data_IF_067916589883
#
_entry.id   IF_067916589883
#
_cell.length_a   1.000
_cell.length_b   1.000
_cell.length_c   1.000
_cell.angle_alpha   90.00
_cell.angle_beta   90.00
_cell.angle_gamma   90.00
#
_symmetry.space_group_name_H-M   'P 1'
#
loop_
_entity.id
_entity.type
_entity.pdbx_description
1 polymer ?
#
# COMPACT_ATOMS: atom_id res chain seq x y z
N UNK A 1 -36.96 14.35 0.59
CA UNK A 1 -35.88 14.05 -0.48
C UNK A 1 -35.52 13.14 0.09
N UNK A 2 -34.99 11.93 -1.08
CA UNK A 2 -34.39 10.47 -0.60
C UNK A 2 -33.30 10.80 -0.30
N UNK A 3 -32.56 10.43 0.96
CA UNK A 3 -31.08 10.63 0.58
C UNK A 3 -30.21 9.73 -0.16
N UNK A 4 -29.75 9.97 -0.92
CA UNK A 4 -28.91 9.10 -1.61
C UNK A 4 -28.18 8.69 -0.93
N UNK A 5 -28.37 7.08 -0.50
CA UNK A 5 -27.70 6.02 -0.12
C UNK A 5 -26.65 5.59 -0.64
N UNK A 6 -25.78 5.66 0.23
CA UNK A 6 -23.96 5.61 0.06
C UNK A 6 -24.22 4.06 -0.76
N UNK A 7 -23.44 3.98 -1.74
CA UNK A 7 -23.05 2.65 -2.69
C UNK A 7 -21.74 2.79 -2.32
N UNK A 8 -21.10 1.30 -1.70
CA UNK A 8 -19.31 1.00 -2.62
C UNK A 8 -19.61 0.44 -3.76
N UNK A 9 -18.82 0.79 -5.12
CA UNK A 9 -18.34 0.45 -6.25
C UNK A 9 -18.07 -0.89 -6.32
N UNK A 10 -16.32 -0.88 -5.78
CA UNK A 10 -15.06 -1.62 -5.45
C UNK A 10 -14.42 -1.15 -4.44
N UNK A 11 -13.39 -1.80 -4.09
CA UNK A 11 -12.56 -1.94 -3.30
C UNK A 11 -11.14 -1.39 -4.84
N UNK A 12 -10.43 -0.29 -4.58
CA UNK A 12 -9.66 0.28 -5.28
C UNK A 12 -8.28 -0.53 -4.98
N UNK A 13 -7.87 -0.80 -3.82
CA UNK A 13 -6.43 -1.03 -3.90
C UNK A 13 -6.06 -1.34 -2.10
N UNK A 14 -5.18 -1.74 -1.79
CA UNK A 14 -5.10 -2.11 -0.70
C UNK A 14 -3.14 -1.40 -0.61
N UNK A 15 -3.46 -0.74 0.26
CA UNK A 15 -2.19 0.06 0.62
C UNK A 15 -1.38 -0.48 1.83
N UNK A 16 -0.21 -0.52 1.39
CA UNK A 16 1.12 -0.69 2.52
C UNK A 16 2.37 -0.04 2.64
N UNK A 17 2.29 0.56 3.88
CA UNK A 17 4.03 1.28 3.97
C UNK A 17 4.56 0.67 4.36
N UNK A 18 5.65 0.68 3.36
CA UNK A 18 7.03 0.03 3.36
C UNK A 18 8.26 0.93 3.75
N UNK A 19 9.12 0.45 4.08
CA UNK A 19 10.69 1.06 4.56
C UNK A 19 11.14 1.01 3.66
N UNK A 20 11.11 0.49 2.25
CA UNK A 20 12.22 0.52 1.31
C UNK A 20 11.13 0.34 -0.14
N UNK A 21 10.81 1.30 -0.66
CA UNK A 21 9.95 1.17 -2.17
C UNK A 21 10.61 -0.02 -3.39
N UNK A 22 12.06 0.24 -3.57
CA UNK A 22 12.18 -0.78 -4.90
C UNK A 22 12.68 -1.88 -4.33
N UNK A 23 13.38 -2.27 -3.11
CA UNK A 23 12.98 -3.81 -2.38
C UNK A 23 11.79 -4.44 -2.26
N UNK A 24 10.75 -3.32 -2.58
CA UNK A 24 9.41 -3.70 -2.44
C UNK A 24 9.00 -3.73 -3.67
N UNK A 25 9.31 -3.29 -4.26
CA UNK A 25 8.70 -3.67 -5.86
C UNK A 25 9.62 -4.84 -6.09
N UNK A 26 11.00 -5.00 -6.27
CA UNK A 26 11.93 -6.39 -6.40
C UNK A 26 10.65 -7.54 -6.12
N UNK A 27 10.30 -7.29 -4.41
CA UNK A 27 9.37 -8.82 -4.43
C UNK A 27 8.07 -8.52 -5.15
N UNK A 28 7.16 -7.59 -5.45
CA UNK A 28 5.83 -7.73 -5.60
C UNK A 28 6.00 -8.09 -7.20
N UNK A 29 7.00 -6.79 -8.14
CA UNK A 29 6.58 -7.45 -9.15
C UNK A 29 8.01 -8.48 -9.65
N UNK A 30 8.85 -8.79 -9.39
CA UNK A 30 10.00 -10.11 -9.77
C UNK A 30 9.60 -11.20 -9.54
N UNK A 31 9.10 -11.35 -8.20
CA UNK A 31 9.13 -12.60 -7.56
C UNK A 31 7.15 -13.29 -7.72
N UNK A 32 6.41 -12.21 -7.14
CA UNK A 32 4.71 -12.13 -7.46
C UNK A 32 4.76 -11.89 -8.43
N UNK A 33 5.58 -11.33 -9.65
CA UNK A 33 4.47 -11.20 -10.89
C UNK A 33 3.54 -10.34 -10.94
N UNK A 34 3.53 -9.23 -9.82
CA UNK A 34 2.44 -8.01 -10.35
C UNK A 34 2.98 -7.07 -11.47
N UNK A 35 2.01 -6.54 -12.33
CA UNK A 35 2.47 -5.69 -12.97
C UNK A 35 2.74 -4.15 -12.56
N UNK A 36 4.20 -3.34 -12.64
CA UNK A 36 3.70 -1.64 -12.45
C UNK A 36 2.24 -0.83 -13.01
N UNK A 37 1.80 -0.68 -11.74
CA UNK A 37 0.67 0.65 -12.88
C UNK A 37 1.61 1.99 -12.90
N UNK A 38 1.87 2.57 -11.78
CA UNK A 38 2.58 3.74 -11.69
C UNK A 38 3.28 4.16 -10.44
N UNK A 39 3.88 4.83 -10.65
CA UNK A 39 4.61 5.88 -9.64
C UNK A 39 4.23 7.46 -9.20
N UNK A 40 4.69 7.62 -8.15
CA UNK A 40 4.12 8.86 -7.42
C UNK A 40 5.00 9.67 -6.53
N UNK A 41 5.24 10.95 -6.68
CA UNK A 41 6.22 11.25 -5.22
C UNK A 41 5.42 12.30 -5.28
N UNK A 42 4.71 12.55 -3.29
CA UNK A 42 3.72 13.24 -2.80
C UNK A 42 4.36 13.89 -1.52
N UNK A 43 4.36 15.62 -1.71
CA UNK A 43 4.86 15.90 -0.73
C UNK A 43 3.85 17.04 -0.38
N UNK A 44 4.20 18.08 0.53
CA UNK A 44 3.43 19.65 0.91
C UNK A 44 2.07 19.02 1.15
N UNK A 45 1.36 20.27 1.30
CA UNK A 45 -0.15 20.14 2.07
C UNK A 45 -0.92 19.55 1.82
N UNK A 46 -1.15 18.93 0.72
CA UNK A 46 -1.98 17.93 -0.01
C UNK A 46 -1.35 16.38 0.51
N UNK A 47 -0.25 16.37 0.67
CA UNK A 47 0.45 14.88 1.03
C UNK A 47 0.00 15.06 2.61
N UNK A 48 0.19 15.67 3.33
CA UNK A 48 -0.18 15.86 4.73
C UNK A 48 -1.73 15.60 5.09
N UNK A 49 -2.38 16.68 4.36
CA UNK A 49 -4.02 16.52 4.03
C UNK A 49 -4.92 15.13 3.91
N UNK A 50 -3.92 14.41 3.04
CA UNK A 50 -4.29 13.17 2.50
C UNK A 50 -3.99 11.79 3.47
N UNK A 51 -3.08 12.32 4.30
CA UNK A 51 -2.56 10.88 5.24
C UNK A 51 -2.69 11.73 6.33
N UNK A 52 -2.94 12.70 6.70
CA UNK A 52 -2.93 13.44 8.15
C UNK A 52 -1.76 13.49 9.05
N UNK A 53 -0.83 12.89 8.06
CA UNK A 53 0.57 13.28 8.81
C UNK A 53 1.31 14.65 8.70
N UNK A 54 1.45 15.65 9.54
CA UNK A 54 2.26 16.76 9.44
C UNK A 54 3.45 16.38 8.49
N UNK A 55 3.72 17.62 7.27
CA UNK A 55 4.81 17.55 6.86
C UNK A 55 5.39 16.31 5.96
N UNK A 56 3.83 15.16 5.86
CA UNK A 56 4.53 14.17 5.16
C UNK A 56 5.18 14.49 3.46
N UNK A 57 5.53 13.54 3.37
CA UNK A 57 6.64 13.69 2.29
C UNK A 57 6.79 12.03 2.07
N UNK A 58 6.44 10.88 0.83
CA UNK A 58 6.17 9.85 0.46
C UNK A 58 6.31 9.67 -0.72
N UNK A 59 6.84 8.45 -1.27
CA UNK A 59 7.05 8.07 -2.92
C UNK A 59 5.93 6.85 -2.74
N UNK A 60 4.90 6.48 -3.76
CA UNK A 60 4.00 5.48 -4.12
C UNK A 60 4.62 4.37 -5.50
N UNK A 61 4.50 3.43 -5.06
CA UNK A 61 4.26 2.61 -6.38
C UNK A 61 2.85 1.71 -6.42
N UNK A 62 1.83 1.69 -7.23
CA UNK A 62 0.50 0.97 -7.50
C UNK A 62 0.98 0.01 -8.56
N UNK A 63 1.02 -1.46 -8.37
CA UNK A 63 0.96 -2.86 -8.81
C UNK A 63 -0.14 -2.93 -8.91
N UNK A 64 -0.74 -3.83 -9.98
CA UNK A 64 -2.05 -4.57 -10.56
C UNK A 64 -1.70 -5.72 -10.78
N UNK A 65 -2.57 -6.85 -10.30
CA UNK A 65 -2.17 -7.96 -10.91
C UNK A 65 -2.83 -9.13 -9.93
N UNK A 66 -4.02 -10.36 -9.92
CA UNK A 66 -4.94 -11.43 -10.18
C UNK A 66 -6.33 -10.39 -9.15
N UNK A 67 -6.53 -9.17 -9.89
CA UNK A 67 -7.80 -8.96 -9.62
C UNK A 67 -7.60 -7.73 -8.36
N UNK A 68 -6.29 -7.36 -8.29
CA UNK A 68 -6.41 -6.38 -7.04
C UNK A 68 -5.22 -5.70 -7.37
N UNK A 69 -5.04 -4.26 -6.76
CA UNK A 69 -3.95 -3.52 -6.75
C UNK A 69 -3.37 -3.55 -5.21
N UNK A 70 -2.08 -3.57 -5.49
CA UNK A 70 -1.71 -3.13 -4.08
C UNK A 70 -0.92 -1.69 -4.14
N UNK A 71 -0.92 -0.68 -3.27
CA UNK A 71 -0.50 0.60 -3.38
C UNK A 71 1.21 0.40 -2.08
N UNK A 72 2.18 0.54 -2.88
CA UNK A 72 3.47 0.68 -1.97
C UNK A 72 3.84 2.05 -1.47
N UNK A 73 4.00 2.48 0.01
CA UNK A 73 3.85 3.72 -0.24
C UNK A 73 5.45 3.96 0.78
N UNK A 74 6.34 4.90 0.36
CA UNK A 74 8.04 5.08 1.26
C UNK A 74 7.37 6.41 2.04
N UNK A 75 7.14 6.63 3.12
CA UNK A 75 7.09 7.75 3.64
C UNK A 75 9.11 8.20 3.81
N UNK A 76 9.36 9.40 3.22
CA UNK A 76 10.34 10.27 3.61
C UNK A 76 10.85 11.23 4.75
N UNK A 77 9.41 12.00 4.87
CA UNK A 77 8.97 12.40 5.97
C UNK A 77 7.50 11.94 6.85
N UNK A 78 8.11 12.39 8.01
CA UNK A 78 9.33 12.97 8.94
C UNK A 78 9.80 12.11 9.05
N UNK A 79 11.23 12.64 9.63
CA UNK A 79 12.35 11.68 9.56
C UNK A 79 12.43 10.23 11.20
N UNK A 80 11.54 11.10 12.15
CA UNK A 80 11.14 10.28 12.84
C UNK A 80 9.83 9.14 13.01
N UNK A 81 9.63 8.68 12.49
CA UNK A 81 8.73 7.78 11.54
C UNK A 81 9.59 6.19 12.04
N UNK A 82 8.55 5.51 12.49
CA UNK A 82 8.45 4.26 13.55
C UNK A 82 8.16 3.08 12.69
N UNK A 83 9.48 1.96 12.64
CA UNK A 83 8.35 0.51 12.22
C UNK A 83 7.74 0.39 13.68
N UNK A 84 6.92 -0.50 13.40
CA UNK A 84 5.93 -1.25 14.33
C UNK A 84 5.90 -2.36 14.00
N UNK A 85 6.48 -3.50 14.84
CA UNK A 85 6.63 -4.70 15.36
C UNK A 85 5.28 -5.37 15.47
N UNK A 86 4.10 -5.68 14.92
CA UNK A 86 3.15 -6.24 15.06
C UNK A 86 2.92 -7.95 14.66
N UNK A 87 2.27 -8.34 15.88
CA UNK A 87 2.44 -10.33 15.82
C UNK A 87 0.88 -10.22 15.19
N UNK A 88 0.64 -11.67 14.46
CA UNK A 88 -0.36 -11.80 13.82
C UNK A 88 -2.22 -11.58 14.71
N UNK A 89 -1.81 -11.44 16.58
CA UNK A 89 -2.62 -11.17 16.82
C UNK A 89 -2.89 -10.17 17.54
N UNK A 90 -1.85 -9.08 17.21
CA UNK A 90 -2.37 -7.86 17.82
C UNK A 90 -3.20 -6.59 16.83
N UNK A 91 -3.72 -6.09 17.33
CA UNK A 91 -4.75 -4.92 16.70
C UNK A 91 -3.88 -4.29 15.89
N UNK A 92 -4.81 -4.09 14.85
CA UNK A 92 -3.54 -3.42 13.50
C UNK A 92 -2.96 -4.33 12.72
N UNK A 93 -2.32 -5.58 13.34
CA UNK A 93 -1.93 -6.49 12.18
C UNK A 93 -3.17 -7.06 10.87
N UNK A 94 -2.25 -6.88 9.62
CA UNK A 94 -3.09 -6.88 8.49
C UNK A 94 -2.64 -7.89 7.44
N UNK A 95 -3.47 -8.79 6.88
CA UNK A 95 -2.49 -10.02 5.65
C UNK A 95 -3.34 -9.21 4.49
N UNK A 96 -2.96 -9.56 3.55
CA UNK A 96 -2.89 -9.76 1.86
C UNK A 96 -2.94 -11.30 1.72
N UNK A 97 -4.36 -12.35 1.17
CA UNK A 97 -3.66 -13.77 1.07
C UNK A 97 -3.80 -14.02 -0.82
N UNK A 98 -3.10 -14.48 -1.54
CA UNK A 98 -3.15 -15.01 -2.46
C UNK A 98 -3.30 -16.63 -2.56
N UNK A 99 -4.25 -16.76 -3.79
CA UNK A 99 -4.43 -18.68 -3.80
C UNK A 99 -3.68 -18.66 -4.96
N UNK A 100 -2.22 -19.73 -4.57
CA UNK A 100 -1.37 -20.63 -6.32
C UNK A 100 -1.44 -21.75 -5.75
N UNK A 101 -0.94 -22.60 -6.90
CA UNK A 101 -1.68 -23.71 -7.34
C UNK A 101 -0.43 -24.53 -7.08
N UNK A 102 0.83 -23.74 -6.13
CA UNK A 102 2.19 -24.55 -5.62
C UNK A 102 2.64 -24.01 -4.74
N UNK A 103 2.76 -23.75 -3.43
CA UNK A 103 3.44 -23.14 -2.26
C UNK A 103 5.28 -22.75 -2.52
N UNK A 104 5.26 -24.55 -2.88
CA UNK A 104 6.92 -24.66 -2.68
C UNK A 104 7.53 -24.16 -4.28
N UNK A 105 7.09 -23.41 -5.51
CA UNK A 105 7.70 -22.82 -6.44
C UNK A 105 7.98 -20.89 -6.54
N UNK A 106 7.79 -20.66 -5.31
CA UNK A 106 7.97 -19.26 -4.97
C UNK A 106 9.32 -18.74 -4.51
#
# INVERSE_FOLDING_TARGET
MGSMLFRILAADHTGITVSNLERSLAFWRDVLRFELSHRAHHTGELASEVTGVPGAEFSIAVLKGYGHKIELLEYLAPKDRKRIDVRPCDVGSVHVAFTVENLDDI
#
